data_IF_054100487334
#
_entry.id   IF_054100487334
#
_cell.length_a   1.000
_cell.length_b   1.000
_cell.length_c   1.000
_cell.angle_alpha   90.00
_cell.angle_beta   90.00
_cell.angle_gamma   90.00
#
_symmetry.space_group_name_H-M   'P 1'
#
loop_
_entity.id
_entity.type
_entity.pdbx_description
1 polymer ?
#
# COMPACT_ATOMS: atom_id res chain seq x y z
N UNK A 1 -15.73 18.17 -16.23
CA UNK A 1 -15.24 16.91 -16.99
C UNK A 1 -14.01 17.48 -17.38
N UNK A 2 -12.89 16.95 -17.84
CA UNK A 2 -11.74 17.24 -17.74
C UNK A 2 -11.50 18.08 -19.31
N UNK A 3 -11.12 19.05 -20.20
CA UNK A 3 -10.81 19.43 -21.30
C UNK A 3 -9.81 18.65 -21.50
N UNK A 4 -9.53 18.83 -22.72
CA UNK A 4 -8.47 18.03 -23.63
C UNK A 4 -7.23 18.34 -23.14
N UNK A 5 -7.02 19.27 -22.70
CA UNK A 5 -5.52 19.77 -22.37
C UNK A 5 -4.99 19.26 -21.00
N UNK A 6 -6.05 19.01 -20.24
CA UNK A 6 -5.88 18.33 -19.07
C UNK A 6 -6.09 16.56 -19.48
N UNK A 7 -6.56 16.58 -20.16
CA UNK A 7 -6.62 14.66 -20.95
C UNK A 7 -4.90 14.02 -21.20
N UNK A 8 -4.39 15.47 -22.11
CA UNK A 8 -3.02 15.43 -22.85
C UNK A 8 -1.89 14.97 -21.73
N UNK A 9 -2.33 15.95 -20.41
CA UNK A 9 -1.14 15.65 -19.21
C UNK A 9 -1.14 14.80 -18.24
N UNK A 10 -2.24 13.97 -17.94
CA UNK A 10 -3.13 13.31 -17.61
C UNK A 10 -2.27 12.26 -17.90
N UNK A 11 -2.64 11.46 -19.47
CA UNK A 11 -1.70 10.75 -20.58
C UNK A 11 -0.09 10.77 -20.43
N UNK A 12 0.62 11.89 -20.39
CA UNK A 12 2.19 12.28 -20.02
C UNK A 12 2.25 11.61 -18.66
N UNK A 13 2.05 12.24 -17.66
CA UNK A 13 1.68 11.91 -16.53
C UNK A 13 2.05 10.28 -16.08
N UNK A 14 0.97 9.74 -16.58
CA UNK A 14 0.92 8.16 -16.91
C UNK A 14 2.31 8.16 -17.65
N UNK A 15 2.72 8.00 -18.80
CA UNK A 15 3.50 7.76 -19.41
C UNK A 15 5.04 7.58 -18.44
N UNK A 16 4.99 8.65 -18.07
CA UNK A 16 6.48 9.46 -17.27
C UNK A 16 6.11 8.54 -16.26
N UNK A 17 5.33 8.76 -15.39
CA UNK A 17 5.19 7.79 -13.84
C UNK A 17 5.26 6.25 -14.08
N UNK A 18 4.60 5.77 -15.11
CA UNK A 18 5.33 3.94 -15.12
C UNK A 18 6.08 4.09 -15.95
N UNK A 19 6.54 4.54 -16.67
CA UNK A 19 8.27 4.72 -17.08
C UNK A 19 9.20 4.63 -16.01
N UNK A 20 9.01 5.79 -15.17
CA UNK A 20 9.74 5.69 -13.81
C UNK A 20 10.00 4.11 -12.81
N UNK A 21 8.53 4.09 -12.48
CA UNK A 21 8.19 3.25 -11.79
C UNK A 21 9.25 1.59 -12.44
N UNK A 22 8.79 1.26 -13.91
CA UNK A 22 9.35 0.46 -14.58
C UNK A 22 10.83 0.18 -13.99
N UNK A 23 11.25 1.40 -14.11
CA UNK A 23 13.13 1.74 -14.35
C UNK A 23 13.49 1.04 -13.08
N UNK A 24 13.05 1.85 -11.79
CA UNK A 24 13.24 1.62 -10.02
C UNK A 24 13.13 0.07 -10.19
N UNK A 25 12.09 -0.56 -10.52
CA UNK A 25 11.56 -1.81 -10.39
C UNK A 25 12.63 -2.83 -11.19
N UNK A 26 12.77 -2.67 -12.31
CA UNK A 26 13.87 -3.27 -13.18
C UNK A 26 15.17 -3.30 -12.54
N UNK A 27 15.89 -2.26 -12.16
CA UNK A 27 16.97 -1.93 -10.86
C UNK A 27 17.04 -3.06 -9.54
N UNK A 28 15.39 -3.14 -9.42
CA UNK A 28 15.60 -3.66 -7.52
C UNK A 28 15.52 -5.81 -8.12
N UNK A 29 14.86 -6.16 -9.18
CA UNK A 29 14.60 -7.06 -9.72
C UNK A 29 15.92 -7.39 -10.18
N UNK A 30 17.06 -6.56 -10.83
CA UNK A 30 18.14 -6.88 -11.09
C UNK A 30 18.71 -6.93 -9.76
N UNK A 31 19.07 -6.35 -9.00
CA UNK A 31 19.67 -6.58 -7.44
C UNK A 31 19.44 -7.81 -6.80
N UNK A 32 17.67 -8.18 -6.65
CA UNK A 32 17.68 -9.64 -6.11
C UNK A 32 17.97 -10.59 -7.07
N UNK A 33 18.31 -10.46 -8.39
CA UNK A 33 18.48 -11.62 -9.13
C UNK A 33 20.51 -11.63 -9.26
N UNK A 34 21.20 -11.01 -8.88
CA UNK A 34 22.64 -10.99 -8.32
C UNK A 34 22.97 -11.89 -7.36
N UNK A 35 21.85 -11.80 -6.58
CA UNK A 35 22.07 -13.06 -5.25
C UNK A 35 22.70 -15.00 -5.99
N UNK A 36 23.18 -15.71 -5.02
CA UNK A 36 23.40 -16.87 -5.51
C UNK A 36 21.89 -17.89 -5.34
N UNK A 37 21.79 -18.52 -6.11
CA UNK A 37 20.89 -19.30 -6.38
C UNK A 37 19.98 -20.29 -4.99
N UNK A 38 18.91 -20.58 -4.65
CA UNK A 38 18.19 -20.54 -3.12
C UNK A 38 16.86 -21.16 -4.16
N UNK A 39 16.85 -22.32 -4.02
CA UNK A 39 15.31 -23.91 -4.26
C UNK A 39 14.37 -22.66 -3.80
N UNK A 40 13.30 -21.80 -3.75
CA UNK A 40 12.45 -21.89 -3.66
C UNK A 40 10.47 -22.16 -3.97
N UNK A 41 10.97 -23.40 -5.02
CA UNK A 41 9.81 -23.69 -6.25
C UNK A 41 9.64 -24.63 -5.81
N UNK A 42 9.93 -25.52 -4.79
CA UNK A 42 9.50 -26.85 -4.05
C UNK A 42 7.83 -26.47 -3.42
N UNK A 43 7.37 -27.74 -3.75
CA UNK A 43 5.65 -27.74 -2.99
C UNK A 43 4.39 -26.71 -3.29
N UNK A 44 5.13 -26.17 -4.67
CA UNK A 44 3.74 -25.13 -4.99
C UNK A 44 2.19 -24.95 -4.54
N UNK A 45 2.07 -25.67 -4.59
CA UNK A 45 0.68 -26.39 -4.38
C UNK A 45 0.41 -25.30 -3.09
N UNK A 46 1.39 -26.12 -2.50
CA UNK A 46 1.21 -25.56 -0.86
C UNK A 46 1.60 -24.17 -0.31
N UNK A 47 2.17 -23.61 -1.14
CA UNK A 47 3.09 -22.22 -0.97
C UNK A 47 1.76 -21.06 -1.66
N UNK A 48 1.02 -21.63 -3.00
CA UNK A 48 0.10 -20.93 -3.51
C UNK A 48 -1.20 -20.76 -2.15
N UNK A 49 -1.23 -22.03 -1.67
CA UNK A 49 -2.22 -21.36 -0.71
C UNK A 49 -1.96 -20.47 0.40
N UNK A 50 -0.47 -21.08 0.89
CA UNK A 50 -0.05 -20.43 1.96
C UNK A 50 -0.27 -18.63 1.81
N UNK A 51 0.36 -18.30 0.52
CA UNK A 51 0.51 -17.32 0.07
C UNK A 51 -0.47 -16.34 -0.27
N UNK A 52 -2.38 -17.22 -0.74
CA UNK A 52 -3.56 -16.27 -0.62
C UNK A 52 -4.08 -16.63 0.64
N UNK A 53 -3.93 -17.33 1.78
CA UNK A 53 -4.41 -17.81 2.67
C UNK A 53 -3.42 -16.13 4.04
N UNK A 54 -2.59 -16.10 3.79
CA UNK A 54 -1.72 -15.03 4.50
C UNK A 54 -1.90 -13.60 4.00
N UNK A 55 -1.98 -13.75 2.07
CA UNK A 55 -1.61 -12.28 1.75
C UNK A 55 -3.56 -11.74 2.24
N UNK A 56 -4.00 -12.83 1.27
CA UNK A 56 -5.48 -11.98 1.04
C UNK A 56 -6.14 -12.54 2.83
N UNK A 57 -6.13 -13.40 3.65
CA UNK A 57 -6.73 -13.65 4.49
C UNK A 57 -6.18 -12.46 5.98
N UNK A 58 -4.70 -12.42 5.03
CA UNK A 58 -3.93 -11.66 6.54
C UNK A 58 -4.04 -12.49 7.93
N UNK A 59 -3.34 -14.16 7.87
CA UNK A 59 -4.09 -14.90 9.38
C UNK A 59 -2.57 -14.39 9.99
N UNK A 60 -1.57 -14.54 8.99
CA UNK A 60 -0.11 -14.17 9.86
C UNK A 60 -0.24 -12.47 10.55
N UNK A 61 -0.80 -11.66 9.93
CA UNK A 61 -1.15 -10.12 10.57
C UNK A 61 -1.87 -10.28 11.48
N UNK A 62 -2.42 -10.86 11.69
CA UNK A 62 -3.85 -11.22 12.82
C UNK A 62 -3.53 -11.89 14.39
N UNK A 63 -2.64 -12.58 14.34
CA UNK A 63 -1.42 -12.73 15.51
C UNK A 63 -1.56 -11.68 15.93
N UNK A 64 -1.64 -10.61 15.73
CA UNK A 64 -1.26 -9.34 16.76
C UNK A 64 -2.63 -8.43 16.12
N UNK A 65 -4.19 -9.12 17.31
CA UNK A 65 -5.29 -8.24 16.53
C UNK A 65 -5.18 -6.79 16.49
N UNK A 66 -4.97 -6.12 17.64
CA UNK A 66 -5.11 -4.53 17.31
C UNK A 66 -4.74 -4.25 16.32
N UNK A 67 -3.36 -4.26 15.47
CA UNK A 67 -2.81 -3.62 14.43
C UNK A 67 -2.82 -4.53 13.40
N UNK A 68 -3.44 -5.32 13.49
CA UNK A 68 -3.19 -6.10 12.82
C UNK A 68 -5.33 -6.31 11.71
N UNK A 69 -5.94 -6.07 12.68
CA UNK A 69 -7.56 -5.39 12.09
C UNK A 69 -7.03 -3.69 11.32
N UNK A 70 -6.65 -3.56 12.06
CA UNK A 70 -5.95 -1.82 11.55
C UNK A 70 -5.81 -1.74 10.29
N UNK A 71 -4.45 -2.99 10.20
CA UNK A 71 -3.65 -3.26 8.67
C UNK A 71 -4.91 -4.19 7.57
N UNK A 72 -5.86 -4.69 7.98
CA UNK A 72 -7.10 -5.57 7.12
C UNK A 72 -7.70 -4.64 6.51
N UNK A 73 -8.03 -3.29 7.35
CA UNK A 73 -9.12 -2.24 7.14
C UNK A 73 -8.14 -1.68 5.85
N UNK A 74 -6.80 -0.86 5.73
CA UNK A 74 -6.42 -0.47 4.90
C UNK A 74 -5.89 -1.61 3.77
N UNK A 75 -5.87 -2.43 3.70
CA UNK A 75 -5.33 -3.92 2.90
C UNK A 75 -6.47 -3.71 1.77
N UNK A 76 -7.76 -4.04 2.60
CA UNK A 76 -8.74 -4.56 1.78
C UNK A 76 -9.34 -3.19 1.23
N UNK A 77 -9.31 -2.29 1.70
CA UNK A 77 -9.44 -1.11 1.08
C UNK A 77 -8.92 -0.31 0.08
N UNK A 78 -7.30 -0.91 0.06
CA UNK A 78 -6.78 -0.57 -1.21
C UNK A 78 -7.04 -1.64 -2.40
N UNK A 79 -7.43 -2.68 -1.86
CA UNK A 79 -8.05 -3.87 -2.86
C UNK A 79 -9.29 -3.30 -3.67
N UNK A 80 -10.37 -2.69 -2.95
CA UNK A 80 -11.24 -1.68 -3.11
C UNK A 80 -11.40 -0.59 -4.16
N UNK A 81 -9.96 0.14 -3.09
CA UNK A 81 -9.48 1.74 -3.85
C UNK A 81 -9.13 1.08 -5.14
N UNK A 82 -8.76 0.21 -5.54
CA UNK A 82 -7.63 -0.07 -6.88
C UNK A 82 -8.62 -0.37 -7.80
N UNK A 83 -9.84 -0.73 -7.82
CA UNK A 83 -10.82 -0.69 -8.29
C UNK A 83 -11.76 0.76 -8.96
N UNK A 84 -11.04 1.79 -8.08
CA UNK A 84 -11.88 2.87 -8.24
C UNK A 84 -11.07 3.78 -8.78
N UNK A 85 -9.99 3.70 -8.62
CA UNK A 85 -8.64 3.99 -9.33
C UNK A 85 -8.55 3.57 -10.88
N UNK A 86 -9.02 2.44 -11.20
CA UNK A 86 -8.98 2.16 -12.65
C UNK A 86 -10.21 3.08 -12.94
N UNK A 87 -11.09 2.95 -12.51
CA UNK A 87 -12.58 3.78 -12.80
C UNK A 87 -11.86 5.55 -13.04
N UNK A 88 -11.17 5.83 -11.72
CA UNK A 88 -11.41 7.60 -11.99
C UNK A 88 -9.93 8.15 -13.51
N UNK A 89 -8.87 7.13 -13.64
CA UNK A 89 -7.99 7.35 -14.44
C UNK A 89 -8.82 6.82 -16.07
N UNK A 90 -10.01 6.06 -16.52
CA UNK A 90 -10.21 5.62 -17.54
C UNK A 90 -11.54 6.91 -17.86
N UNK A 91 -12.13 6.92 -16.96
CA UNK A 91 -13.24 8.39 -16.78
C UNK A 91 -12.62 9.73 -18.00
N UNK A 92 -11.42 9.62 -16.75
CA UNK A 92 -10.17 10.85 -17.44
C UNK A 92 -10.38 11.03 -18.82
N UNK A 93 -10.38 9.77 -19.95
CA UNK A 93 -10.59 9.67 -21.13
C UNK A 93 -11.56 9.24 -21.79
N UNK A 94 -12.46 8.69 -21.11
CA UNK A 94 -13.63 8.31 -21.91
C UNK A 94 -14.72 8.91 -20.89
N UNK A 95 -15.67 9.76 -22.08
CA UNK A 95 -17.20 10.32 -21.20
C UNK A 95 -17.72 9.46 -20.58
N UNK A 96 -18.64 9.84 -19.60
CA UNK A 96 -19.20 8.44 -18.92
C UNK A 96 -19.02 7.27 -18.72
N UNK A 97 -18.15 6.99 -18.49
CA UNK A 97 -17.64 5.78 -17.86
C UNK A 97 -17.72 5.66 -16.67
N UNK A 98 -18.34 4.53 -16.58
CA UNK A 98 -18.68 3.49 -15.03
C UNK A 98 -18.44 2.51 -15.43
N UNK A 99 -17.07 1.80 -14.26
CA UNK A 99 -16.72 0.11 -14.80
C UNK A 99 -18.19 -1.04 -14.71
N UNK A 100 -18.82 -0.27 -13.47
CA UNK A 100 -19.88 -1.22 -13.19
C UNK A 100 -21.53 -0.63 -13.82
N UNK A 101 -21.55 0.64 -14.70
CA UNK A 101 -22.51 0.99 -15.19
C UNK A 101 -23.33 2.18 -14.53
N UNK A 102 -24.62 2.58 -14.99
CA UNK A 102 -24.72 3.59 -14.23
C UNK A 102 -26.46 2.97 -13.93
N UNK A 103 -26.43 2.02 -13.04
CA UNK A 103 -27.50 1.22 -12.23
C UNK A 103 -27.28 0.64 -10.70
N UNK A 104 -28.57 0.36 -9.99
CA UNK A 104 -28.72 0.16 -8.36
C UNK A 104 -27.52 -0.55 -8.14
N UNK A 105 -26.66 -1.55 -9.21
CA UNK A 105 -25.79 -2.00 -8.58
C UNK A 105 -24.40 -1.63 -8.23
N UNK A 106 -23.89 -0.65 -9.09
CA UNK A 106 -22.92 0.69 -9.30
C UNK A 106 -23.43 1.45 -8.08
N UNK A 107 -24.54 1.47 -8.06
CA UNK A 107 -24.63 2.36 -6.82
C UNK A 107 -24.31 2.09 -4.91
N UNK A 108 -24.67 0.67 -5.16
CA UNK A 108 -24.21 -0.03 -3.47
C UNK A 108 -23.01 -0.27 -4.38
N UNK A 109 -22.38 -0.37 -5.07
CA UNK A 109 -20.99 -0.69 -5.16
C UNK A 109 -19.93 0.07 -4.29
N UNK A 110 -20.47 1.85 -5.01
CA UNK A 110 -19.99 3.21 -4.37
C UNK A 110 -20.01 3.29 -3.38
N UNK A 111 -21.12 2.82 -2.67
CA UNK A 111 -21.27 2.95 -1.15
C UNK A 111 -20.44 1.82 -0.35
N UNK A 112 -20.32 1.12 -0.93
CA UNK A 112 -19.05 0.31 -0.33
C UNK A 112 -18.04 0.74 -0.55
N UNK A 113 -17.36 1.19 -1.55
CA UNK A 113 -16.33 1.84 -1.49
C UNK A 113 -16.20 2.84 -0.60
N UNK A 114 -17.28 3.91 -0.26
CA UNK A 114 -17.17 4.94 0.50
C UNK A 114 -16.98 3.96 2.48
N UNK A 115 -17.51 3.21 2.36
CA UNK A 115 -17.14 2.71 3.66
C UNK A 115 -16.27 1.86 3.94
N UNK A 116 -15.38 1.45 2.54
CA UNK A 116 -14.16 0.98 3.09
C UNK A 116 -13.01 2.30 3.05
N UNK A 117 -12.95 3.27 2.85
CA UNK A 117 -13.03 4.58 2.50
C UNK A 117 -12.78 5.51 4.16
N UNK A 118 -13.98 5.01 4.83
CA UNK A 118 -13.78 5.19 6.32
C UNK A 118 -12.87 4.27 7.20
N UNK A 119 -13.12 3.08 7.01
CA UNK A 119 -11.78 1.97 7.58
C UNK A 119 -10.54 2.33 7.08
N UNK A 120 -10.28 2.67 6.04
CA UNK A 120 -9.19 3.32 5.95
C UNK A 120 -8.64 4.10 6.70
N UNK A 121 -9.52 4.96 6.65
CA UNK A 121 -9.03 6.16 7.65
C UNK A 121 -8.90 6.02 8.97
N UNK A 122 -9.54 5.22 9.65
CA UNK A 122 -10.08 4.99 11.04
C UNK A 122 -8.82 4.08 10.99
N UNK A 123 -8.61 3.08 10.43
CA UNK A 123 -7.12 1.60 9.94
C UNK A 123 -5.31 2.52 10.27
N UNK A 124 -5.61 3.60 9.27
CA UNK A 124 -4.25 4.57 9.09
C UNK A 124 -3.90 5.40 10.36
N UNK A 125 -5.47 6.06 11.00
CA UNK A 125 -5.32 6.59 12.49
C UNK A 125 -4.49 5.77 13.39
N UNK A 126 -5.44 4.44 13.25
CA UNK A 126 -4.85 3.60 14.67
C UNK A 126 -3.49 3.25 14.37
N UNK A 127 -3.20 3.32 13.26
CA UNK A 127 -1.52 2.55 13.23
C UNK A 127 -0.58 4.08 12.95
N UNK A 128 -1.25 5.06 12.32
CA UNK A 128 0.31 6.39 12.85
C UNK A 128 -0.27 6.32 14.43
N UNK A 129 -1.28 6.48 15.08
CA UNK A 129 -1.41 6.09 16.96
C UNK A 129 -0.30 5.59 17.71
N UNK A 130 -0.68 4.30 17.24
CA UNK A 130 -0.16 3.31 17.35
C UNK A 130 1.92 3.34 17.07
N UNK A 131 2.39 3.99 15.76
CA UNK A 131 3.73 4.42 15.92
C UNK A 131 4.42 5.73 16.45
N UNK A 132 3.37 6.64 16.57
CA UNK A 132 3.83 8.17 16.76
C UNK A 132 3.77 8.01 17.96
N UNK A 133 2.45 7.71 19.13
CA UNK A 133 2.06 8.06 20.24
C UNK A 133 2.63 6.98 21.03
N UNK A 134 2.34 5.70 20.81
CA UNK A 134 1.81 4.56 21.81
C UNK A 134 3.51 3.89 21.84
N UNK A 135 3.70 3.61 20.72
CA UNK A 135 5.56 3.14 20.52
C UNK A 135 5.95 2.00 20.94
N UNK A 136 4.91 0.78 21.09
CA UNK A 136 5.28 -0.09 21.90
C UNK A 136 6.70 -0.38 22.21
N UNK A 137 7.43 -1.83 22.93
CA UNK A 137 8.63 -2.16 23.08
C UNK A 137 9.35 -2.16 21.65
N UNK A 138 9.09 -2.93 20.87
CA UNK A 138 9.27 -3.19 19.53
C UNK A 138 9.47 -2.36 18.60
N UNK A 139 9.14 -1.20 18.86
CA UNK A 139 8.96 -0.27 17.77
C UNK A 139 9.76 0.94 18.69
N UNK A 140 10.67 0.99 19.53
CA UNK A 140 11.14 2.13 20.21
C UNK A 140 12.48 2.91 19.53
N UNK A 141 12.87 2.43 18.09
CA UNK A 141 13.76 2.76 17.59
C UNK A 141 12.87 4.22 16.90
N UNK A 142 13.55 5.20 16.54
CA UNK A 142 12.69 6.10 15.69
C UNK A 142 12.16 5.92 14.52
N UNK A 143 10.77 6.01 14.31
CA UNK A 143 10.14 5.78 13.21
C UNK A 143 10.74 6.53 12.03
N UNK A 144 10.85 5.61 11.07
CA UNK A 144 11.55 6.43 9.46
C UNK A 144 10.14 7.56 9.16
N UNK A 145 10.96 8.61 8.74
CA UNK A 145 9.81 9.74 8.18
C UNK A 145 9.11 9.37 7.45
N UNK A 146 9.74 8.14 6.70
CA UNK A 146 9.02 7.53 5.40
C UNK A 146 7.21 7.12 6.22
N UNK A 147 7.33 7.04 6.50
CA UNK A 147 5.95 6.10 7.76
C UNK A 147 4.56 7.34 7.77
N UNK A 148 5.28 8.20 8.30
CA UNK A 148 4.53 9.27 8.64
C UNK A 148 4.36 10.10 7.00
N UNK A 149 4.96 10.31 6.51
CA UNK A 149 4.32 10.98 4.92
C UNK A 149 3.95 9.77 4.51
N UNK A 150 3.76 8.49 4.33
CA UNK A 150 3.17 7.72 3.79
C UNK A 150 1.77 7.42 4.78
N UNK A 151 1.31 8.05 5.67
CA UNK A 151 0.31 8.12 6.49
C UNK A 151 -0.87 8.88 6.18
N UNK A 152 -0.15 10.20 6.20
CA UNK A 152 -0.79 10.96 5.74
C UNK A 152 -1.22 11.43 4.39
N UNK A 153 -0.43 10.85 3.37
CA UNK A 153 -1.31 10.46 2.39
C UNK A 153 -2.11 9.58 1.85
N UNK A 154 -1.85 8.33 2.27
CA UNK A 154 -2.74 7.49 2.62
C UNK A 154 -4.66 8.08 3.01
N UNK A 155 -4.27 8.58 4.32
CA UNK A 155 -5.34 9.77 4.80
C UNK A 155 -5.91 10.88 3.41
N UNK A 156 -4.83 11.53 3.37
CA UNK A 156 -5.44 12.26 1.96
C UNK A 156 -6.25 12.30 0.83
N UNK A 157 -5.17 10.73 0.29
CA UNK A 157 -6.75 9.95 -0.65
C UNK A 157 -7.93 9.80 -0.51
N UNK A 158 -8.00 9.25 1.15
CA UNK A 158 -9.40 9.27 1.13
C UNK A 158 -9.99 10.53 1.10
N UNK A 159 -9.59 11.54 1.91
CA UNK A 159 -10.39 12.79 1.87
C UNK A 159 -10.53 13.81 0.20
N UNK A 160 -9.58 13.57 -0.47
CA UNK A 160 -9.71 14.22 -1.94
C UNK A 160 -10.79 12.80 -2.52
N UNK A 161 -10.72 11.77 -2.57
CA UNK A 161 -11.87 10.76 -2.70
C UNK A 161 -12.94 11.50 -2.74
N UNK A 162 -13.64 11.59 -1.62
CA UNK A 162 -14.91 12.40 -0.60
C UNK A 162 -14.67 13.68 -1.31
N UNK A 163 -14.14 14.48 -1.23
CA UNK A 163 -14.30 15.33 -1.87
C UNK A 163 -14.71 15.69 -3.65
N UNK A 164 -14.28 15.26 -3.98
CA UNK A 164 -14.32 14.80 -5.89
C UNK A 164 -15.62 14.53 -5.57
N UNK A 165 -16.36 13.35 -5.22
CA UNK A 165 -17.68 12.86 -5.17
C UNK A 165 -18.82 13.56 -4.40
N UNK A 166 -18.25 14.71 -3.56
CA UNK A 166 -19.04 15.68 -3.04
C UNK A 166 -19.07 16.68 -3.76
N UNK A 167 -18.14 17.56 -4.33
CA UNK A 167 -18.33 18.55 -5.26
C UNK A 167 -19.13 18.10 -6.80
N UNK A 168 -18.73 16.42 -7.15
CA UNK A 168 -19.65 16.15 -8.55
C UNK A 168 -21.05 15.98 -8.17
N UNK A 169 -21.55 15.72 -6.56
CA UNK A 169 -22.95 15.33 -6.27
C UNK A 169 -23.38 17.42 -6.16
N UNK A 170 -22.61 17.52 -5.49
CA UNK A 170 -23.41 19.02 -5.39
C UNK A 170 -23.40 19.71 -6.96
N UNK A 171 -22.77 19.56 -7.32
CA UNK A 171 -23.00 20.06 -9.17
C UNK A 171 -24.08 19.84 -10.07
N UNK A 172 -24.43 18.44 -9.67
CA UNK A 172 -25.13 17.31 -10.43
C UNK A 172 -25.62 16.71 -9.53
N UNK A 173 -26.75 17.08 -9.13
CA UNK A 173 -27.63 16.29 -7.80
C UNK A 173 -28.22 15.23 -8.61
N UNK A 174 -28.36 14.91 -9.82
CA UNK A 174 -28.99 14.13 -10.77
C UNK A 174 -28.27 12.61 -10.89
N UNK A 175 -26.70 13.10 -10.09
CA UNK A 175 -25.67 12.14 -10.19
C UNK A 175 -25.62 11.61 -8.78
N UNK A 176 -25.98 12.33 -7.71
CA UNK A 176 -26.24 11.56 -6.26
C UNK A 176 -27.12 10.22 -6.47
N UNK A 177 -25.67 9.70 -5.84
CA UNK A 177 -26.11 8.29 -5.00
C UNK A 177 -26.58 8.29 -3.36
N UNK A 178 -27.95 7.85 -3.87
CA UNK A 178 -28.94 7.49 -2.67
C UNK A 178 -28.47 7.40 -1.31
N UNK A 179 -27.49 6.06 -1.49
CA UNK A 179 -26.81 5.34 -0.79
C UNK A 179 -25.34 5.97 -0.79
N UNK A 180 -25.31 7.07 -1.17
CA UNK A 180 -23.89 7.62 -0.26
C UNK A 180 -24.13 8.04 1.20
N UNK A 181 -23.19 7.78 1.67
CA UNK A 181 -23.38 8.30 3.63
C UNK A 181 -21.86 9.15 3.25
N UNK A 182 -21.20 9.54 3.19
CA UNK A 182 -20.32 10.24 3.40
C UNK A 182 -20.33 11.25 2.60
N UNK A 183 -20.23 11.17 1.10
CA UNK A 183 -19.85 12.44 0.22
C UNK A 183 -21.30 12.80 0.09
N UNK A 184 -22.63 12.08 0.40
CA UNK A 184 -23.91 12.90 0.04
C UNK A 184 -24.42 13.93 1.03
N UNK A 185 -24.18 13.65 2.48
CA UNK A 185 -24.22 14.31 3.43
C UNK A 185 -23.15 16.01 2.80
N UNK A 186 -22.48 15.06 2.63
CA UNK A 186 -21.02 16.39 2.34
C UNK A 186 -21.41 16.84 1.07
N UNK A 187 -22.21 16.79 0.17
CA UNK A 187 -22.62 17.53 -0.80
C UNK A 187 -23.30 18.15 -0.83
N UNK A 188 -24.93 17.94 -0.37
CA UNK A 188 -25.90 19.02 0.34
C UNK A 188 -24.80 20.12 1.53
N UNK A 189 -24.14 19.90 1.97
CA UNK A 189 -22.96 20.94 2.97
C UNK A 189 -22.69 21.73 2.05
N UNK A 190 -22.31 21.22 0.76
CA UNK A 190 -20.93 22.34 0.31
C UNK A 190 -21.98 22.97 -1.00
N UNK A 191 -23.28 22.38 -1.31
CA UNK A 191 -24.21 23.16 -2.00
C UNK A 191 -24.66 24.38 -1.20
N UNK A 192 -24.76 24.35 0.00
CA UNK A 192 -25.81 25.05 0.79
C UNK A 192 -24.88 26.22 0.87
N UNK A 193 -23.03 26.08 0.94
CA UNK A 193 -22.28 27.39 1.62
C UNK A 193 -21.18 27.65 0.02
N UNK A 194 -21.45 27.03 -1.14
CA UNK A 194 -20.51 27.68 -2.02
C UNK A 194 -21.02 27.85 -3.32
N UNK A 195 -20.34 28.52 -4.03
CA UNK A 195 -20.84 28.93 -5.45
C UNK A 195 -20.48 27.67 -6.65
N UNK A 196 -21.35 27.31 -7.56
CA UNK A 196 -20.89 26.43 -8.79
C UNK A 196 -19.63 26.71 -9.10
N UNK A 197 -19.28 28.01 -9.37
CA UNK A 197 -17.60 28.21 -9.43
C UNK A 197 -16.73 27.78 -8.52
N UNK A 198 -16.88 27.84 -7.14
CA UNK A 198 -16.40 27.27 -6.04
C UNK A 198 -16.42 25.87 -6.00
N UNK A 199 -17.26 25.05 -6.59
CA UNK A 199 -17.67 23.56 -6.58
C UNK A 199 -16.98 23.01 -7.42
N UNK A 200 -16.58 23.77 -8.47
CA UNK A 200 -15.92 23.42 -9.94
C UNK A 200 -14.51 23.21 -9.59
N UNK A 201 -14.29 24.49 -8.71
CA UNK A 201 -12.57 24.61 -8.58
C UNK A 201 -12.37 23.13 -7.08
N UNK A 202 -13.15 23.33 -6.04
CA UNK A 202 -13.33 22.41 -5.95
C UNK A 202 -13.19 20.38 -6.30
N UNK A 203 -13.93 20.50 -6.83
CA UNK A 203 -14.21 19.06 -7.82
C UNK A 203 -12.37 18.92 -8.35
N UNK A 204 -11.77 20.09 -9.42
CA UNK A 204 -10.70 19.52 -10.14
C UNK A 204 -9.28 19.77 -9.19
N UNK A 205 -9.64 20.63 -8.23
CA UNK A 205 -8.47 20.57 -7.09
C UNK A 205 -8.78 19.17 -6.75
N UNK A 206 -9.52 18.82 -6.17
CA UNK A 206 -9.91 17.03 -5.22
C UNK A 206 -9.35 15.90 -6.28
N UNK A 207 -9.93 16.04 -7.85
CA UNK A 207 -9.71 15.22 -8.46
C UNK A 207 -8.03 15.56 -8.94
N UNK A 208 -7.29 16.24 -9.38
CA UNK A 208 -5.93 16.46 -9.70
C UNK A 208 -4.99 16.48 -8.36
N UNK A 209 -5.54 16.17 -6.98
CA UNK A 209 -4.77 16.24 -6.26
C UNK A 209 -4.84 14.29 -5.63
N UNK A 210 -5.91 14.14 -5.98
CA UNK A 210 -6.24 12.56 -5.36
C UNK A 210 -5.27 11.79 -6.81
N UNK A 211 -5.21 12.25 -8.50
CA UNK A 211 -4.72 11.68 -9.21
C UNK A 211 -2.93 11.96 -9.12
N UNK A 212 -2.77 12.83 -9.15
CA UNK A 212 -1.27 13.93 -8.23
C UNK A 212 -0.83 12.89 -7.29
N UNK A 213 -1.55 12.51 -6.16
CA UNK A 213 -1.42 11.21 -4.95
C UNK A 213 -1.03 9.52 -5.59
N UNK A 214 -1.19 9.47 -6.40
CA UNK A 214 -1.67 8.42 -6.87
C UNK A 214 -0.33 7.82 -7.71
N UNK A 215 -0.20 8.91 -8.40
CA UNK A 215 0.93 8.82 -9.39
C UNK A 215 2.89 9.15 -8.78
N UNK A 216 2.34 9.77 -7.68
CA UNK A 216 3.60 9.76 -6.82
C UNK A 216 3.43 8.97 -6.00
N UNK A 217 2.94 8.25 -5.49
CA UNK A 217 2.90 6.67 -4.70
C UNK A 217 3.50 5.74 -5.50
N UNK A 218 2.72 5.81 -7.09
CA UNK A 218 3.06 5.04 -7.80
C UNK A 218 5.01 5.07 -8.10
N UNK A 219 5.44 6.23 -8.36
CA UNK A 219 6.54 6.48 -8.05
C UNK A 219 7.66 6.26 -6.88
N UNK A 220 7.00 6.76 -5.64
CA UNK A 220 7.86 6.85 -4.34
C UNK A 220 8.24 5.12 -3.73
N UNK A 221 6.70 4.56 -4.02
CA UNK A 221 6.56 3.02 -3.40
C UNK A 221 8.13 2.28 -3.32
N UNK A 222 8.44 1.82 -4.88
CA UNK A 222 9.84 1.07 -4.82
C UNK A 222 11.27 1.78 -4.39
N UNK A 223 10.89 3.10 -3.94
CA UNK A 223 12.62 3.81 -3.02
C UNK A 223 12.12 3.86 -1.75
N UNK A 224 10.97 3.46 -1.08
CA UNK A 224 10.55 3.62 0.53
C UNK A 224 10.54 2.26 0.77
N UNK A 225 10.21 2.62 2.45
CA UNK A 225 10.01 1.43 3.13
C UNK A 225 8.10 0.92 2.92
N UNK A 226 7.53 1.87 1.97
CA UNK A 226 6.25 1.03 1.49
C UNK A 226 6.22 -0.17 0.49
N UNK A 227 7.72 -0.43 -0.13
CA UNK A 227 8.17 -1.17 -0.81
C UNK A 227 7.50 -2.89 -0.71
N UNK A 228 6.93 -2.72 0.39
CA UNK A 228 6.57 -4.31 0.73
C UNK A 228 5.03 -4.55 0.39
N UNK A 229 4.61 -3.63 0.01
CA UNK A 229 3.24 -3.47 -0.64
C UNK A 229 3.21 -4.56 -1.78
N UNK A 230 4.71 -4.13 -2.18
CA UNK A 230 5.40 -5.08 -3.66
C UNK A 230 5.55 -6.57 -3.57
N UNK A 231 6.64 -6.19 -2.41
CA UNK A 231 7.21 -7.51 -2.32
C UNK A 231 7.05 -8.33 -1.28
N UNK A 232 6.04 -7.93 -0.55
CA UNK A 232 5.41 -8.98 0.88
C UNK A 232 4.39 -9.98 0.29
N UNK A 233 3.34 -9.87 -1.16
CA UNK A 233 2.86 -11.30 -1.53
C UNK A 233 3.68 -12.00 -2.23
N UNK A 234 5.00 -11.64 -2.68
CA UNK A 234 6.10 -12.67 -3.28
C UNK A 234 6.82 -13.48 -2.15
N UNK A 235 7.50 -12.67 -0.93
CA UNK A 235 7.73 -13.43 -0.32
C UNK A 235 7.29 -14.13 0.91
N UNK A 236 6.10 -13.98 1.01
CA UNK A 236 5.15 -15.04 1.57
C UNK A 236 5.14 -16.43 0.97
N UNK A 237 4.76 -16.33 -0.31
CA UNK A 237 4.98 -17.19 -1.44
C UNK A 237 6.14 -18.02 -1.42
N UNK A 238 7.13 -17.27 -1.08
CA UNK A 238 8.90 -17.89 -1.02
C UNK A 238 9.21 -18.73 0.05
N UNK A 239 8.13 -18.20 1.08
CA UNK A 239 8.88 -18.42 2.75
C UNK A 239 9.56 -19.82 2.67
N UNK A 240 10.48 -20.39 3.77
CA UNK A 240 11.30 -21.43 4.05
C UNK A 240 10.08 -22.28 4.84
N UNK A 241 9.94 -23.40 4.40
CA UNK A 241 9.28 -24.69 5.35
C UNK A 241 9.90 -25.43 6.27
N UNK A 242 11.44 -25.01 5.78
CA UNK A 242 12.01 -25.83 7.03
C UNK A 242 11.93 -25.73 8.13
N UNK A 243 12.66 -26.51 9.76
CA UNK A 243 12.62 -25.99 10.95
C UNK A 243 13.27 -24.61 11.12
N UNK A 244 12.34 -24.06 11.88
CA UNK A 244 12.34 -22.88 12.55
C UNK A 244 13.79 -22.81 13.12
N UNK A 245 14.44 -21.41 13.20
CA UNK A 245 15.69 -21.22 13.88
C UNK A 245 16.71 -22.33 13.64
N UNK A 246 16.44 -22.81 12.12
CA UNK A 246 18.10 -23.61 11.92
C UNK A 246 19.10 -22.89 11.46
N UNK A 247 20.13 -22.92 11.64
CA UNK A 247 21.66 -22.42 11.21
C UNK A 247 21.83 -23.03 10.46
N UNK A 248 22.59 -23.05 8.98
CA UNK A 248 23.13 -23.88 8.14
C UNK A 248 24.14 -24.05 8.42
N UNK A 249 24.99 -25.45 8.55
CA UNK A 249 26.30 -25.37 8.90
C UNK A 249 27.60 -24.97 7.89
N UNK A 250 28.55 -23.90 8.75
CA UNK A 250 29.53 -23.62 7.35
C UNK A 250 30.31 -24.64 6.92
N UNK A 251 30.66 -24.43 5.91
CA UNK A 251 31.16 -25.86 5.20
C UNK A 251 32.63 -25.90 5.76
N UNK A 252 33.51 -26.48 6.05
CA UNK A 252 34.53 -26.67 5.99
C UNK A 252 35.38 -25.18 7.05
N UNK A 253 35.00 -24.86 8.12
CA UNK A 253 34.85 -23.36 9.17
C UNK A 253 36.94 -23.50 9.13
N UNK A 254 37.24 -24.71 9.07
CA UNK A 254 38.61 -24.60 9.77
C UNK A 254 39.65 -24.21 8.38
N UNK A 255 39.04 -24.22 7.60
CA UNK A 255 39.52 -23.84 6.05
C UNK A 255 39.32 -22.55 5.42
N UNK A 256 38.24 -21.68 6.21
CA UNK A 256 37.92 -20.39 5.44
C UNK A 256 38.40 -19.06 5.69
N UNK A 257 38.89 -18.48 4.67
CA UNK A 257 39.69 -17.54 4.79
C UNK A 257 38.21 -15.90 5.46
N UNK A 258 36.89 -16.40 4.84
CA UNK A 258 36.21 -15.61 5.25
C UNK A 258 34.87 -15.91 5.91
N UNK A 259 34.50 -15.27 6.79
CA UNK A 259 33.37 -16.02 7.57
C UNK A 259 32.12 -14.50 7.16
N UNK A 260 30.89 -15.73 7.24
CA UNK A 260 29.31 -14.61 6.68
C UNK A 260 29.36 -14.13 5.26
N UNK A 261 28.69 -12.91 5.11
CA UNK A 261 28.29 -12.13 3.77
C UNK A 261 29.26 -10.86 4.06
N UNK A 262 29.95 -10.87 3.14
CA UNK A 262 31.30 -9.79 2.70
C UNK A 262 30.88 -8.62 1.55
N UNK A 263 30.11 -9.25 0.85
CA UNK A 263 29.51 -8.51 -0.47
C UNK A 263 27.79 -9.06 -0.69
N UNK A 264 27.52 -7.87 -1.61
CA UNK A 264 25.95 -8.09 -1.71
C UNK A 264 25.48 -9.65 -2.44
N UNK A 265 26.66 -10.29 -3.43
CA UNK A 265 26.73 -11.18 -4.17
C UNK A 265 26.48 -12.45 -3.63
N UNK A 266 27.19 -12.03 -2.33
CA UNK A 266 27.14 -13.54 -1.67
C UNK A 266 25.54 -13.82 -0.78
N UNK A 267 24.87 -12.86 -0.63
CA UNK A 267 23.24 -13.47 -0.37
C UNK A 267 23.31 -14.40 -1.55
N UNK A 268 21.63 -15.22 -0.84
CA UNK A 268 20.92 -15.79 -2.08
C UNK A 268 19.57 -14.66 -2.37
N UNK A 269 19.02 -14.83 -3.45
CA UNK A 269 18.19 -14.06 -4.03
C UNK A 269 17.27 -13.75 -3.36
N UNK A 270 16.96 -14.61 -2.37
CA UNK A 270 16.06 -14.78 -1.55
C UNK A 270 16.12 -13.48 0.00
N UNK A 271 16.98 -14.53 0.55
CA UNK A 271 17.63 -12.95 1.29
C UNK A 271 17.94 -11.62 0.99
N UNK A 272 18.03 -11.17 -0.24
CA UNK A 272 18.00 -10.47 -1.19
C UNK A 272 16.57 -9.50 -1.32
N UNK A 273 15.75 -10.21 -1.10
CA UNK A 273 13.96 -10.29 -1.42
C UNK A 273 13.56 -9.24 -0.10
N UNK A 274 13.56 -10.47 0.97
CA UNK A 274 13.58 -10.02 2.46
C UNK A 274 13.52 -8.94 3.04
N UNK A 275 14.94 -7.68 2.91
CA UNK A 275 14.47 -6.56 3.06
C UNK A 275 13.57 -5.99 2.03
N UNK A 276 13.13 -5.82 1.05
CA UNK A 276 11.97 -5.25 0.25
C UNK A 276 10.59 -5.02 1.40
N UNK A 277 10.45 -6.54 1.84
CA UNK A 277 9.14 -6.87 2.32
C UNK A 277 8.99 -6.48 4.03
N UNK A 278 10.07 -5.91 4.78
CA UNK A 278 10.30 -5.71 5.58
C UNK A 278 9.82 -3.94 6.25
N UNK A 279 8.28 -4.16 6.93
CA UNK A 279 7.56 -3.24 7.33
C UNK A 279 8.45 -2.57 8.97
N UNK A 280 9.45 -2.66 9.31
CA UNK A 280 9.63 -2.38 10.48
C UNK A 280 8.62 -2.84 11.59
N UNK A 281 7.75 -3.43 11.67
CA UNK A 281 7.04 -4.12 12.62
C UNK A 281 7.31 -4.04 14.10
N UNK A 282 8.33 -4.49 14.09
CA UNK A 282 8.91 -4.88 15.67
C UNK A 282 9.35 -6.14 15.95
N UNK A 283 8.26 -7.69 15.09
CA UNK A 283 8.20 -8.92 15.24
C UNK A 283 9.67 -9.22 15.11
N UNK A 284 10.66 -8.73 14.82
CA UNK A 284 11.84 -9.38 14.53
C UNK A 284 12.84 -9.16 15.52
N UNK A 285 12.14 -7.92 16.31
CA UNK A 285 12.93 -7.52 17.37
C UNK A 285 12.29 -7.84 18.92
N UNK A 286 11.23 -8.45 18.25
CA UNK A 286 10.27 -8.92 19.83
C UNK A 286 10.90 -10.28 20.00
N UNK A 287 11.32 -11.07 18.82
CA UNK A 287 11.73 -12.49 18.87
C UNK A 287 13.09 -12.42 19.14
N UNK A 288 14.00 -11.67 19.11
CA UNK A 288 15.15 -11.46 18.93
C UNK A 288 15.73 -12.16 20.44
N UNK A 289 16.59 -13.36 20.83
CA UNK A 289 16.84 -13.49 22.39
C UNK A 289 17.96 -12.41 22.54
N UNK A 290 18.90 -11.85 21.88
CA UNK A 290 19.82 -10.58 22.15
C UNK A 290 18.95 -9.30 22.66
N UNK A 291 17.89 -9.00 22.12
CA UNK A 291 16.99 -8.21 22.61
C UNK A 291 16.41 -8.87 23.94
N UNK A 292 15.97 -9.67 23.99
CA UNK A 292 14.84 -10.66 25.64
C UNK A 292 15.65 -10.53 26.38
N UNK A 293 17.18 -10.85 26.24
CA UNK A 293 18.29 -10.97 27.05
C UNK A 293 18.91 -9.96 27.51
N UNK A 294 18.62 -8.46 27.10
CA UNK A 294 18.42 -6.89 27.51
C UNK A 294 20.26 -6.92 26.86
N UNK A 295 21.01 -7.75 25.91
CA UNK A 295 22.47 -7.93 25.36
C UNK A 295 21.72 -7.01 24.13
N UNK A 296 21.41 -5.82 23.52
CA UNK A 296 21.13 -5.41 22.08
C UNK A 296 22.69 -5.87 21.06
N UNK A 297 22.01 -6.07 20.09
CA UNK A 297 23.50 -6.16 19.36
C UNK A 297 23.14 -5.11 18.08
N UNK A 298 22.47 -4.24 18.18
CA UNK A 298 22.75 -2.91 17.92
C UNK A 298 23.04 -1.99 18.84
N UNK A 299 24.11 -1.27 19.15
CA UNK A 299 24.39 -0.01 19.68
C UNK A 299 23.12 1.02 19.26
#
# INVERSE_FOLDING_TARGET
MLSLYEQILVAICLFVCFGLFGEVMNRRVRLIRAGKAENRMDELPRRVVNAIVNVIGQIKVMQNPVPGVAHAFVFWGFCVFSLATFNHFVSAFVPDFSMLGHNIIANVALSVIEAFGLFVCFGIAMLAYRRFVMKPPGLQNPPAPEAGLIAAWIFSLMVTYYGTLANEWALHPENLNAFGFVSAPLSQFLAGYFTTTALEIGFHFNWWAHAAMILGFLVYIPNSKHMHLLAAPFNEFFIDFGPKARLLPIANIEDQESFGVTKIEEFTWKQLLDPFACTECGRCQDQCPAYNTLKPLSA
#
